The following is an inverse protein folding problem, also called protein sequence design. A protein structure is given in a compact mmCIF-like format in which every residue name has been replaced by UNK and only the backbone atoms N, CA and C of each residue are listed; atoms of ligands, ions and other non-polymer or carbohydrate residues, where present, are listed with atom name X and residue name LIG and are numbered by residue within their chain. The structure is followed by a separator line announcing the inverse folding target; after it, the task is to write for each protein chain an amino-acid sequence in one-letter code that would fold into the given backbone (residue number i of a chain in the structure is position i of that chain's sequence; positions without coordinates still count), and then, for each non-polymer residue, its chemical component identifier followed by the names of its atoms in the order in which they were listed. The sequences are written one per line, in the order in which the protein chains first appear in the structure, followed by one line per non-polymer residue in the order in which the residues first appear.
data_IF_212080272276
#
_entry.id   IF_212080272276
#
_cell.length_a   1.000
_cell.length_b   1.000
_cell.length_c   1.000
_cell.angle_alpha   90.00
_cell.angle_beta   90.00
_cell.angle_gamma   90.00
#
_symmetry.space_group_name_H-M   'P 1'
#
loop_
_entity.id
_entity.type
_entity.pdbx_description
1 polymer ?
#
# COMPACT_ATOMS: atom_id res chain seq x y z
N UNK A 1 24.72 -55.50 -18.00
CA UNK A 1 23.89 -54.29 -17.34
C UNK A 1 25.77 -53.68 -17.05
N UNK A 2 25.56 -52.49 -18.14
CA UNK A 2 26.25 -51.39 -18.24
C UNK A 2 26.28 -50.32 -17.14
N UNK A 3 27.18 -49.37 -16.71
CA UNK A 3 26.64 -48.49 -15.59
C UNK A 3 26.59 -47.43 -16.44
N UNK A 4 25.89 -46.29 -15.91
CA UNK A 4 25.91 -45.18 -16.80
C UNK A 4 27.30 -44.23 -16.47
N UNK A 5 27.30 -43.21 -17.59
CA UNK A 5 28.91 -42.82 -17.69
C UNK A 5 28.57 -41.61 -16.53
N UNK A 6 29.77 -41.35 -16.42
CA UNK A 6 30.83 -40.28 -14.68
C UNK A 6 29.93 -38.95 -14.98
N UNK A 7 29.31 -38.27 -14.53
CA UNK A 7 28.92 -36.99 -14.53
C UNK A 7 30.37 -35.90 -15.16
N UNK A 8 30.18 -34.83 -15.52
CA UNK A 8 30.93 -33.78 -15.72
C UNK A 8 31.43 -33.33 -14.67
N UNK A 9 32.46 -32.23 -14.54
CA UNK A 9 32.82 -31.92 -13.08
C UNK A 9 32.34 -30.69 -13.36
N UNK A 10 31.26 -30.43 -12.23
CA UNK A 10 31.35 -29.04 -12.14
C UNK A 10 32.49 -27.53 -12.31
N UNK A 11 31.83 -26.61 -12.99
CA UNK A 11 32.80 -25.57 -13.44
C UNK A 11 32.46 -24.56 -12.44
N UNK A 12 33.55 -23.70 -12.05
CA UNK A 12 33.34 -22.94 -10.68
C UNK A 12 32.82 -21.27 -11.86
N UNK A 13 31.75 -21.12 -10.92
CA UNK A 13 31.09 -19.54 -11.10
C UNK A 13 31.90 -18.86 -10.56
N UNK A 14 32.55 -17.72 -10.79
CA UNK A 14 33.15 -16.45 -10.21
C UNK A 14 32.00 -15.45 -10.62
N UNK A 15 30.93 -15.13 -9.20
CA UNK A 15 30.54 -14.07 -9.09
C UNK A 15 31.41 -13.09 -9.09
N UNK A 16 31.26 -11.73 -9.47
CA UNK A 16 31.66 -10.66 -9.34
C UNK A 16 30.80 -9.80 -8.85
N UNK A 17 32.13 -8.52 -7.32
CA UNK A 17 31.21 -7.60 -6.83
C UNK A 17 30.39 -6.43 -7.20
N UNK A 18 30.17 -6.32 -8.41
CA UNK A 18 29.20 -5.36 -9.05
C UNK A 18 28.35 -5.64 -9.85
N UNK A 19 27.17 -5.09 -9.76
CA UNK A 19 25.79 -5.22 -10.15
C UNK A 19 25.83 -5.54 -11.34
N UNK A 20 25.18 -6.94 -11.86
CA UNK A 20 24.43 -7.24 -12.97
C UNK A 20 25.49 -6.47 -14.42
N UNK A 21 26.07 -6.90 -15.02
CA UNK A 21 26.90 -7.30 -16.50
C UNK A 21 26.71 -8.68 -16.47
N UNK A 22 25.69 -9.40 -16.61
CA UNK A 22 25.55 -10.66 -17.41
C UNK A 22 26.52 -10.31 -18.93
N UNK A 23 27.79 -10.18 -18.99
CA UNK A 23 28.38 -10.74 -20.03
C UNK A 23 28.59 -12.21 -20.19
N UNK A 24 27.66 -12.76 -20.94
CA UNK A 24 27.45 -14.45 -21.59
C UNK A 24 28.37 -14.10 -22.39
N UNK A 25 29.65 -14.19 -22.24
CA UNK A 25 31.02 -14.80 -22.64
C UNK A 25 30.14 -16.32 -23.70
N UNK A 26 29.87 -16.07 -25.05
CA UNK A 26 29.27 -17.05 -26.17
C UNK A 26 30.67 -17.17 -26.55
N UNK A 27 31.15 -18.95 -26.52
CA UNK A 27 32.27 -19.15 -26.67
C UNK A 27 32.74 -18.43 -28.25
N UNK A 28 34.24 -18.85 -28.62
CA UNK A 28 34.36 -18.25 -29.84
C UNK A 28 33.89 -19.02 -30.64
N UNK A 29 33.01 -18.13 -31.28
CA UNK A 29 32.35 -19.08 -33.58
C UNK A 29 33.84 -19.26 -33.49
N UNK A 30 33.72 -20.97 -33.76
CA UNK A 30 34.92 -21.68 -34.40
C UNK A 30 34.21 -21.94 -35.76
N UNK A 31 34.35 -20.80 -36.34
CA UNK A 31 34.40 -20.55 -38.54
C UNK A 31 35.22 -21.69 -38.49
N UNK A 32 34.41 -23.03 -38.90
CA UNK A 32 34.69 -24.11 -39.85
C UNK A 32 33.86 -25.25 -39.83
N UNK A 33 32.86 -25.07 -41.02
CA UNK A 33 32.36 -26.45 -41.64
C UNK A 33 31.12 -27.11 -41.10
N UNK A 34 30.07 -27.34 -42.29
CA UNK A 34 29.28 -28.32 -42.34
C UNK A 34 28.67 -29.24 -41.76
N UNK A 35 27.28 -28.99 -41.75
CA UNK A 35 25.95 -29.85 -41.49
C UNK A 35 25.70 -30.91 -40.76
N UNK A 36 24.56 -31.07 -40.43
CA UNK A 36 23.29 -31.47 -39.08
C UNK A 36 23.61 -31.88 -38.18
N UNK A 37 23.21 -31.04 -37.14
CA UNK A 37 22.72 -31.73 -35.96
C UNK A 37 22.32 -30.57 -35.12
N UNK A 38 21.06 -29.74 -34.94
CA UNK A 38 20.90 -29.10 -33.94
C UNK A 38 20.58 -29.35 -32.64
N UNK A 39 21.39 -30.07 -31.78
CA UNK A 39 21.41 -30.61 -30.17
C UNK A 39 21.23 -29.75 -29.68
N UNK A 40 20.14 -29.49 -29.36
CA UNK A 40 19.97 -28.03 -28.56
C UNK A 40 20.20 -27.77 -26.86
N UNK A 41 21.17 -26.89 -27.06
CA UNK A 41 21.83 -27.05 -25.79
C UNK A 41 20.67 -26.27 -24.97
N UNK A 42 20.67 -26.95 -23.72
CA UNK A 42 19.93 -27.25 -22.65
C UNK A 42 20.15 -25.54 -22.00
N UNK A 43 19.82 -24.28 -22.27
CA UNK A 43 19.34 -23.35 -21.97
C UNK A 43 19.11 -23.16 -20.39
N UNK A 44 19.85 -23.98 -19.35
CA UNK A 44 19.44 -23.85 -18.16
C UNK A 44 18.82 -22.45 -17.61
N UNK A 45 17.61 -22.20 -17.78
CA UNK A 45 16.87 -21.24 -17.05
C UNK A 45 17.41 -20.47 -15.53
N UNK A 46 18.11 -19.80 -15.26
CA UNK A 46 18.73 -19.75 -13.82
C UNK A 46 17.78 -18.51 -13.94
N UNK A 47 16.64 -18.75 -12.70
CA UNK A 47 15.28 -17.18 -12.72
C UNK A 47 16.61 -16.24 -10.97
N UNK A 48 17.03 -15.24 -11.91
CA UNK A 48 18.05 -14.35 -11.64
C UNK A 48 17.25 -13.75 -10.09
N UNK A 49 16.02 -14.33 -9.62
CA UNK A 49 15.61 -13.84 -8.81
C UNK A 49 15.83 -15.13 -7.29
N UNK A 50 16.25 -16.18 -7.96
CA UNK A 50 16.42 -16.85 -6.83
C UNK A 50 17.99 -17.63 -6.41
N UNK A 51 18.60 -16.78 -7.63
CA UNK A 51 19.96 -16.50 -7.42
C UNK A 51 20.74 -15.38 -6.76
N UNK A 52 20.07 -14.91 -6.41
CA UNK A 52 20.75 -13.24 -5.82
C UNK A 52 21.02 -13.62 -4.66
N UNK A 53 21.79 -13.23 -3.46
CA UNK A 53 22.21 -12.99 -2.51
C UNK A 53 21.51 -11.67 -1.41
N UNK A 54 19.83 -12.07 -1.41
CA UNK A 54 19.03 -10.90 -0.72
C UNK A 54 19.75 -10.70 0.79
N UNK A 55 19.87 -9.26 1.00
CA UNK A 55 20.23 -9.33 2.38
C UNK A 55 18.94 -8.54 2.81
N UNK A 56 18.57 -9.12 4.66
CA UNK A 56 16.95 -8.71 5.52
C UNK A 56 17.02 -7.01 5.37
N UNK A 57 16.42 -6.52 4.84
CA UNK A 57 16.07 -4.88 4.38
C UNK A 57 14.88 -4.57 6.15
N UNK A 58 14.52 -6.09 6.03
CA UNK A 58 13.56 -6.02 7.40
C UNK A 58 13.78 -5.38 8.58
N UNK A 59 14.95 -5.68 9.28
CA UNK A 59 15.33 -4.99 10.45
C UNK A 59 15.47 -3.70 10.38
N UNK A 60 15.81 -2.64 9.67
CA UNK A 60 16.08 -1.80 9.34
C UNK A 60 15.04 -0.84 8.44
N UNK A 61 13.66 -1.59 7.68
CA UNK A 61 12.79 -0.66 7.72
C UNK A 61 11.64 -1.13 8.72
N UNK A 62 11.88 -1.98 9.94
CA UNK A 62 10.77 -2.24 10.94
C UNK A 62 11.22 -1.06 12.56
N UNK A 63 12.90 -0.39 12.02
CA UNK A 63 13.20 0.47 12.99
C UNK A 63 12.19 1.60 12.45
N UNK A 64 13.00 1.98 11.05
CA UNK A 64 11.80 3.23 10.92
C UNK A 64 10.52 3.35 10.98
N UNK A 65 9.88 2.01 10.37
CA UNK A 65 8.62 2.13 11.08
C UNK A 65 8.13 2.76 12.72
N UNK A 66 9.01 1.85 13.22
CA UNK A 66 8.46 1.97 15.06
C UNK A 66 8.70 3.65 15.21
N UNK A 67 9.64 4.41 14.56
CA UNK A 67 9.82 5.38 14.60
C UNK A 67 8.97 6.54 14.50
N UNK A 68 8.21 6.12 13.38
CA UNK A 68 7.33 6.68 12.51
C UNK A 68 6.19 6.68 13.27
N UNK A 69 5.62 5.52 13.70
CA UNK A 69 4.07 5.16 14.90
C UNK A 69 4.57 5.79 15.83
N UNK A 70 5.71 6.39 16.48
CA UNK A 70 6.35 6.94 18.05
C UNK A 70 6.23 8.37 17.96
N UNK A 71 6.49 8.87 16.43
CA UNK A 71 6.24 10.23 15.97
C UNK A 71 5.02 10.59 15.45
N UNK A 72 4.05 10.06 15.07
CA UNK A 72 2.73 9.73 14.80
C UNK A 72 1.60 9.93 15.98
N UNK A 73 1.87 8.98 16.87
CA UNK A 73 1.59 8.86 18.35
C UNK A 73 1.96 10.46 19.12
N UNK A 74 2.71 10.91 18.85
CA UNK A 74 3.24 12.03 19.42
C UNK A 74 2.51 13.25 19.36
N UNK A 75 2.12 13.93 17.59
CA UNK A 75 1.36 14.70 17.00
C UNK A 75 0.38 14.39 17.45
N UNK A 76 -0.55 13.04 17.50
CA UNK A 76 -2.16 13.18 18.27
C UNK A 76 -1.89 12.91 19.26
N UNK A 77 -1.53 12.57 20.09
CA UNK A 77 -1.61 13.58 21.87
C UNK A 77 -1.20 15.49 22.10
N UNK A 78 -0.48 15.75 20.87
CA UNK A 78 -0.25 16.77 21.62
C UNK A 78 -1.69 17.50 20.63
N UNK A 79 -2.24 16.70 19.55
CA UNK A 79 -3.99 17.37 18.91
C UNK A 79 -4.66 17.10 20.20
N UNK A 80 -4.31 16.25 21.36
CA UNK A 80 -5.48 16.14 21.83
C UNK A 80 -5.42 16.92 23.30
N UNK A 81 -4.15 17.43 23.45
CA UNK A 81 -3.77 18.20 24.97
C UNK A 81 -4.18 19.69 24.45
N UNK A 82 -3.59 20.42 23.27
CA UNK A 82 -4.19 21.64 22.89
C UNK A 82 -5.61 21.61 21.99
N UNK A 83 -6.05 20.84 21.04
CA UNK A 83 -7.24 20.58 20.98
C UNK A 83 -8.39 20.48 21.43
N UNK A 84 -9.23 20.47 20.77
CA UNK A 84 -10.89 20.54 21.81
C UNK A 84 -11.35 19.00 20.87
N UNK A 85 -11.31 18.40 21.24
CA UNK A 85 -12.04 17.02 20.75
C UNK A 85 -13.46 16.41 20.72
N UNK A 86 -14.00 17.70 21.91
CA UNK A 86 -15.54 17.75 21.91
C UNK A 86 -16.48 17.97 20.59
N UNK A 87 -15.43 19.12 19.66
CA UNK A 87 -15.85 19.27 18.68
C UNK A 87 -16.00 18.09 17.61
N UNK A 88 -15.37 16.83 17.02
CA UNK A 88 -14.83 15.85 16.44
C UNK A 88 -16.74 14.71 17.34
N UNK A 89 -16.88 14.77 18.14
CA UNK A 89 -17.77 13.70 18.72
C UNK A 89 -18.78 14.35 18.69
N UNK A 90 -19.28 15.74 18.29
CA UNK A 90 -20.62 16.61 18.71
C UNK A 90 -20.67 17.26 17.89
N UNK A 91 -21.71 16.45 16.60
CA UNK A 91 -22.33 16.99 15.44
C UNK A 91 -22.81 18.89 15.55
N UNK A 92 -22.65 19.70 14.90
CA UNK A 92 -23.10 21.21 14.87
C UNK A 92 -23.89 21.54 13.90
N UNK A 93 -24.81 22.43 14.80
CA UNK A 93 -26.38 22.75 13.72
C UNK A 93 -25.99 23.93 12.55
N UNK A 94 -26.63 24.48 11.93
CA UNK A 94 -26.07 25.23 11.01
C UNK A 94 -26.53 26.36 11.51
N UNK A 95 -27.01 26.82 12.85
CA UNK A 95 -26.80 27.71 13.73
C UNK A 95 -24.91 27.78 14.67
N UNK A 96 -24.63 27.06 14.22
CA UNK A 96 -23.37 26.60 15.24
C UNK A 96 -23.15 26.17 16.72
N UNK A 97 -24.54 25.22 16.55
CA UNK A 97 -24.54 25.06 18.29
C UNK A 97 -24.58 23.16 18.04
N UNK A 98 -23.99 23.15 19.39
CA UNK A 98 -23.46 21.72 19.09
C UNK A 98 -24.46 20.83 19.75
N UNK A 99 -25.02 19.92 19.71
CA UNK A 99 -25.90 18.80 19.57
C UNK A 99 -25.48 17.74 21.10
N UNK A 100 -26.31 17.56 21.63
CA UNK A 100 -26.14 16.53 22.92
C UNK A 100 -25.53 17.37 24.60
N UNK A 101 -25.07 18.81 24.36
CA UNK A 101 -24.34 19.73 25.10
C UNK A 101 -24.69 20.89 25.52
N UNK A 102 -24.60 21.59 26.53
CA UNK A 102 -25.10 23.09 26.98
C UNK A 102 -23.80 23.35 26.99
N UNK A 103 -24.30 24.89 26.94
CA UNK A 103 -23.26 26.09 26.65
C UNK A 103 -23.89 26.96 27.84
N UNK A 104 -23.54 27.26 28.96
CA UNK A 104 -24.00 27.97 30.05
C UNK A 104 -24.47 29.50 29.54
N UNK A 105 -25.59 30.02 29.47
CA UNK A 105 -26.03 31.06 28.96
C UNK A 105 -26.54 31.44 27.30
N UNK A 106 -26.39 30.46 26.85
CA UNK A 106 -26.37 30.66 25.33
C UNK A 106 -27.84 29.68 24.61
N UNK A 107 -27.22 27.98 25.13
CA UNK A 107 -28.55 27.24 24.68
C UNK A 107 -27.88 25.95 25.42
N UNK A 108 -29.53 24.96 25.68
CA UNK A 108 -29.53 24.14 26.50
C UNK A 108 -29.95 23.02 25.23
N UNK A 109 -28.82 22.24 24.70
CA UNK A 109 -29.37 20.94 23.59
C UNK A 109 -29.19 19.59 24.66
N UNK A 110 -28.80 19.13 25.82
CA UNK A 110 -28.96 18.40 26.18
C UNK A 110 -29.45 16.76 26.09
N UNK A 111 -30.77 17.20 25.93
CA UNK A 111 -32.01 16.65 25.02
C UNK A 111 -31.98 16.32 24.16
N UNK A 112 -31.09 16.84 23.26
CA UNK A 112 -30.89 16.71 21.71
C UNK A 112 -29.46 16.22 21.28
N UNK A 113 -29.22 15.15 21.76
CA UNK A 113 -27.95 14.88 21.15
C UNK A 113 -27.67 14.35 19.98
N UNK A 114 -28.20 14.07 18.76
CA UNK A 114 -28.48 13.77 17.54
C UNK A 114 -28.98 15.02 16.48
N UNK A 115 -27.90 15.08 15.72
CA UNK A 115 -28.37 15.83 14.58
C UNK A 115 -29.63 15.60 13.56
N UNK A 116 -30.07 16.42 12.91
CA UNK A 116 -31.02 16.08 11.78
C UNK A 116 -30.06 15.95 10.81
N UNK A 117 -30.04 14.80 9.54
CA UNK A 117 -29.69 14.89 8.68
C UNK A 117 -30.67 14.36 7.41
N UNK A 118 -30.99 15.17 6.54
CA UNK A 118 -31.47 14.83 5.40
C UNK A 118 -30.76 14.02 4.82
N UNK A 119 -31.48 12.94 3.87
CA UNK A 119 -30.69 11.91 3.58
C UNK A 119 -30.68 12.41 1.87
N UNK A 120 -29.21 12.88 1.53
CA UNK A 120 -29.25 13.64 0.18
C UNK A 120 -28.96 12.76 -0.95
N UNK A 121 -29.09 11.23 -0.85
CA UNK A 121 -29.35 10.19 -1.30
C UNK A 121 -30.89 10.35 -1.84
N UNK A 122 -31.52 10.77 -2.06
CA UNK A 122 -32.91 10.95 -2.34
C UNK A 122 -33.01 12.10 -3.39
N UNK A 123 -32.35 12.79 -3.30
CA UNK A 123 -32.03 14.44 -3.65
C UNK A 123 -31.24 14.40 -4.72
N UNK A 124 -30.51 13.41 -4.76
CA UNK A 124 -29.15 13.33 -5.87
C UNK A 124 -29.78 12.94 -6.90
N UNK A 125 -30.71 11.70 -6.92
CA UNK A 125 -31.46 10.93 -8.12
C UNK A 125 -32.10 11.95 -9.29
N UNK A 126 -32.15 11.24 -10.69
CA UNK A 126 -32.05 12.14 -11.84
C UNK A 126 -33.92 12.51 -11.66
N UNK A 127 -34.73 11.69 -11.03
CA UNK A 127 -35.60 11.64 -10.66
C UNK A 127 -36.32 13.32 -10.21
N UNK A 128 -35.12 13.89 -9.26
CA UNK A 128 -35.81 15.29 -8.38
C UNK A 128 -35.06 16.93 -9.42
N UNK A 129 -34.85 16.19 -10.47
CA UNK A 129 -35.28 17.94 -11.52
C UNK A 129 -36.62 17.64 -11.92
N UNK A 130 -37.43 16.97 -11.83
CA UNK A 130 -38.94 17.32 -12.05
C UNK A 130 -39.24 17.48 -11.02
N UNK A 131 -39.38 16.43 -9.79
CA UNK A 131 -40.43 16.18 -8.89
C UNK A 131 -40.16 17.64 -7.71
N UNK A 132 -38.95 17.39 -8.07
CA UNK A 132 -38.07 18.86 -6.83
C UNK A 132 -37.92 17.70 -5.38
N UNK A 133 -36.61 18.12 -4.53
CA UNK A 133 -36.48 17.47 -3.29
C UNK A 133 -37.65 17.83 -2.49
N UNK A 134 -38.56 16.76 -2.43
CA UNK A 134 -39.18 16.68 -0.64
C UNK A 134 -38.51 16.49 0.35
N UNK A 135 -38.42 17.66 1.06
CA UNK A 135 -37.23 17.76 1.67
C UNK A 135 -38.68 18.38 3.04
N UNK A 136 -38.48 17.88 4.34
CA UNK A 136 -39.33 18.12 5.18
C UNK A 136 -38.61 19.90 5.72
N UNK A 137 -38.93 20.33 5.54
CA UNK A 137 -38.67 22.01 5.63
C UNK A 137 -38.89 22.14 7.46
N UNK A 138 -37.85 22.36 8.20
CA UNK A 138 -38.04 22.35 9.40
C UNK A 138 -38.23 23.86 9.80
N UNK A 139 -39.48 24.24 9.92
CA UNK A 139 -39.67 25.75 10.26
C UNK A 139 -39.33 26.55 11.54
#
# INVERSE_FOLDING_TARGET
MASPPPLPPRGNVLIGRHAARFDVKTPPSMRGRSRHNLTAIPKTFVNPMVSSRRGCTDVICCFLFIVFVIGWAFVAILGFIWGKPEHLIHPTDSNGRMCGVELQGYYNLRSKPYLFYFDLTKCISYSVVFSGCQTQQVK
#
